data_IF_683259149298
#
_entry.id   IF_683259149298
#
_cell.length_a   1.000
_cell.length_b   1.000
_cell.length_c   1.000
_cell.angle_alpha   90.00
_cell.angle_beta   90.00
_cell.angle_gamma   90.00
#
_symmetry.space_group_name_H-M   'P 1'
#
loop_
_entity.id
_entity.type
_entity.pdbx_description
1 polymer ?
#
# COMPACT_ATOMS: atom_id res chain seq x y z
N UNK A 1 -59.52 -49.81 11.64
CA UNK A 1 -58.84 -49.31 10.31
C UNK A 1 -58.20 -47.89 11.37
N UNK A 2 -56.74 -48.34 11.18
CA UNK A 2 -55.67 -47.50 12.32
C UNK A 2 -55.40 -46.10 10.60
N UNK A 3 -56.06 -44.82 10.58
CA UNK A 3 -55.52 -43.85 9.78
C UNK A 3 -54.38 -43.86 9.65
N UNK A 4 -53.35 -44.03 8.83
CA UNK A 4 -51.65 -43.73 8.31
C UNK A 4 -52.38 -42.60 7.84
N UNK A 5 -51.60 -41.45 8.77
CA UNK A 5 -51.16 -40.18 9.19
C UNK A 5 -50.22 -39.93 7.85
N UNK A 6 -50.51 -39.49 6.66
CA UNK A 6 -49.22 -39.33 5.66
C UNK A 6 -48.38 -38.26 6.44
N UNK A 7 -47.02 -38.04 6.80
CA UNK A 7 -46.27 -37.21 7.45
C UNK A 7 -46.39 -36.04 5.96
N UNK A 8 -46.52 -35.17 6.94
CA UNK A 8 -46.64 -33.66 5.92
C UNK A 8 -46.41 -33.01 4.75
N UNK A 9 -46.57 -32.69 4.15
CA UNK A 9 -45.66 -31.82 2.72
C UNK A 9 -44.59 -31.02 3.45
N UNK A 10 -45.21 -30.43 4.73
CA UNK A 10 -44.68 -29.39 5.55
C UNK A 10 -42.97 -29.96 5.96
N UNK A 11 -43.03 -31.30 6.72
CA UNK A 11 -41.55 -31.79 7.21
C UNK A 11 -40.94 -32.64 6.12
N UNK A 12 -41.54 -32.59 4.59
CA UNK A 12 -40.21 -33.09 3.82
C UNK A 12 -39.88 -31.62 2.73
N UNK A 13 -40.54 -30.42 2.98
CA UNK A 13 -40.08 -29.25 2.59
C UNK A 13 -39.45 -28.34 3.39
N UNK A 14 -38.98 -28.74 4.86
CA UNK A 14 -38.54 -28.11 5.71
C UNK A 14 -37.33 -28.97 5.68
N UNK A 15 -37.22 -30.66 5.29
CA UNK A 15 -36.10 -30.89 5.25
C UNK A 15 -35.33 -31.01 3.96
N UNK A 16 -35.95 -30.75 3.05
CA UNK A 16 -35.19 -30.21 1.51
C UNK A 16 -34.66 -29.08 1.60
N UNK A 17 -35.73 -27.94 2.47
CA UNK A 17 -34.85 -26.29 2.59
C UNK A 17 -33.73 -26.61 3.62
N UNK A 18 -33.93 -27.53 4.84
CA UNK A 18 -32.29 -27.47 5.84
C UNK A 18 -30.89 -28.04 5.31
N UNK A 19 -31.50 -29.39 3.98
CA UNK A 19 -30.49 -29.96 3.46
C UNK A 19 -29.64 -28.42 2.25
N UNK A 20 -30.82 -28.28 1.42
CA UNK A 20 -30.23 -27.09 0.49
C UNK A 20 -29.87 -26.09 1.58
N UNK A 21 -29.88 -25.12 2.20
CA UNK A 21 -29.03 -24.58 3.55
C UNK A 21 -27.74 -24.86 3.33
N UNK A 22 -28.14 -26.27 3.79
CA UNK A 22 -26.14 -27.40 4.66
C UNK A 22 -25.61 -26.92 3.03
N UNK A 23 -26.40 -27.31 1.66
CA UNK A 23 -24.88 -27.29 0.75
C UNK A 23 -24.70 -25.63 0.11
N UNK A 24 -25.58 -24.97 0.11
CA UNK A 24 -25.13 -23.52 0.09
C UNK A 24 -24.02 -22.97 1.15
N UNK A 25 -24.20 -23.78 2.31
CA UNK A 25 -23.19 -23.18 3.55
C UNK A 25 -21.71 -23.95 2.70
N UNK A 26 -21.97 -25.47 2.67
CA UNK A 26 -20.45 -26.06 2.28
C UNK A 26 -20.36 -25.45 1.14
N UNK A 27 -20.57 -24.97 -0.20
CA UNK A 27 -20.14 -24.16 -1.02
C UNK A 27 -19.45 -22.73 -0.97
N UNK A 28 -20.45 -22.03 0.06
CA UNK A 28 -19.73 -20.83 0.30
C UNK A 28 -18.33 -20.96 0.84
N UNK A 29 -18.35 -22.10 1.90
CA UNK A 29 -16.78 -22.11 2.41
C UNK A 29 -15.66 -22.94 1.62
N UNK A 30 -15.94 -23.40 0.45
CA UNK A 30 -15.02 -24.14 -0.34
C UNK A 30 -14.91 -22.97 -1.75
N UNK A 31 -15.62 -21.86 -1.97
CA UNK A 31 -15.08 -20.79 -2.84
C UNK A 31 -14.76 -19.77 -2.25
N UNK A 32 -14.87 -20.08 -0.29
CA UNK A 32 -13.98 -19.00 0.40
C UNK A 32 -12.43 -19.20 0.37
N UNK A 33 -12.04 -20.01 -0.12
CA UNK A 33 -10.88 -21.58 0.14
C UNK A 33 -10.13 -20.95 -1.45
N UNK A 34 -10.63 -20.72 -2.16
CA UNK A 34 -10.31 -20.42 -3.81
C UNK A 34 -10.14 -19.11 -4.03
N UNK A 35 -10.39 -18.14 -3.30
CA UNK A 35 -10.05 -16.94 -3.98
C UNK A 35 -8.68 -16.74 -3.73
N UNK A 36 -8.19 -16.73 -4.77
CA UNK A 36 -6.51 -15.59 -4.38
C UNK A 36 -6.84 -14.42 -3.45
N UNK A 37 -6.66 -14.22 -2.35
CA UNK A 37 -6.55 -13.23 -1.98
C UNK A 37 -5.18 -12.35 -2.48
N UNK A 38 -5.76 -11.54 -3.32
CA UNK A 38 -4.86 -10.83 -4.39
C UNK A 38 -4.54 -9.97 -3.24
N UNK A 39 -3.53 -9.67 -2.56
CA UNK A 39 -2.94 -9.16 -1.67
C UNK A 39 -2.20 -7.96 -2.28
N UNK A 40 -2.47 -7.03 -1.72
CA UNK A 40 -2.02 -5.73 -2.72
C UNK A 40 -0.32 -5.48 -2.26
N UNK A 41 0.19 -5.07 -3.25
CA UNK A 41 1.72 -4.88 -3.05
C UNK A 41 2.45 -4.23 -2.37
N UNK A 42 1.25 -3.30 -1.06
CA UNK A 42 1.60 -2.39 -0.07
C UNK A 42 2.83 -3.83 1.11
N UNK A 43 3.09 -4.42 0.74
CA UNK A 43 3.93 -5.06 1.97
C UNK A 43 5.31 -5.03 1.18
N UNK A 44 5.82 -5.02 -0.05
CA UNK A 44 7.48 -4.67 -0.35
C UNK A 44 8.16 -3.84 0.61
N UNK A 45 6.94 -2.64 -0.02
CA UNK A 45 7.69 -1.06 0.58
C UNK A 45 7.37 -1.30 1.56
N UNK A 46 6.69 -1.67 2.18
CA UNK A 46 6.63 -1.52 3.78
C UNK A 46 7.60 -2.90 4.50
N UNK A 47 7.93 -4.03 4.20
CA UNK A 47 9.16 -4.80 4.59
C UNK A 47 10.32 -3.62 4.52
N UNK A 48 10.57 -2.78 3.35
CA UNK A 48 12.16 -2.04 3.07
C UNK A 48 11.66 -1.00 4.15
N UNK A 49 10.74 -0.55 4.34
CA UNK A 49 10.75 0.68 5.11
C UNK A 49 11.59 -0.28 7.05
N UNK A 50 10.90 -1.13 7.32
CA UNK A 50 10.86 -1.79 8.57
C UNK A 50 12.44 -2.05 8.91
N UNK A 51 13.13 -3.03 7.55
CA UNK A 51 14.39 -3.14 7.55
C UNK A 51 15.10 -2.03 7.57
N UNK A 52 14.71 -0.72 6.87
CA UNK A 52 16.10 0.14 6.90
C UNK A 52 16.08 1.51 8.25
N UNK A 53 14.59 1.51 8.75
CA UNK A 53 14.15 2.59 9.79
C UNK A 53 14.10 1.74 11.25
N UNK A 54 14.44 0.13 11.19
CA UNK A 54 13.57 -0.52 12.51
C UNK A 54 11.91 0.63 13.05
N UNK A 55 11.37 1.02 11.84
CA UNK A 55 9.64 1.74 12.70
C UNK A 55 8.48 0.79 11.63
N UNK A 56 7.76 0.90 12.41
CA UNK A 56 6.48 0.29 11.79
C UNK A 56 6.02 1.62 10.45
N UNK A 57 6.14 0.54 9.70
CA UNK A 57 5.36 1.08 8.35
C UNK A 57 4.53 1.90 8.64
N UNK A 58 3.55 2.05 9.33
CA UNK A 58 2.55 2.82 9.80
C UNK A 58 2.68 4.08 10.62
N UNK A 59 3.88 4.18 10.93
CA UNK A 59 4.14 5.66 11.39
C UNK A 59 4.37 6.39 10.40
N UNK A 60 4.38 5.52 8.80
CA UNK A 60 4.67 6.47 7.81
C UNK A 60 3.26 6.75 7.32
N UNK A 61 2.38 5.83 7.14
CA UNK A 61 1.17 6.16 7.13
C UNK A 61 0.38 7.44 7.09
N UNK A 62 0.05 7.89 6.20
CA UNK A 62 -1.09 9.51 7.13
C UNK A 62 -0.17 10.42 7.53
N UNK A 63 1.02 10.45 7.01
CA UNK A 63 1.63 11.15 7.70
C UNK A 63 2.03 12.32 6.61
N UNK A 64 2.18 13.93 7.08
CA UNK A 64 2.43 15.23 7.10
C UNK A 64 1.06 14.98 5.24
N UNK A 65 1.91 15.85 4.11
CA UNK A 65 1.15 16.11 3.56
C UNK A 65 0.92 15.18 2.21
N UNK A 66 2.17 14.32 1.73
CA UNK A 66 2.49 13.49 0.75
C UNK A 66 2.58 12.57 1.46
N UNK A 67 2.73 11.53 2.79
CA UNK A 67 2.59 10.19 2.72
C UNK A 67 1.45 9.55 2.55
N UNK A 68 1.27 8.22 2.47
CA UNK A 68 -0.49 7.89 2.49
C UNK A 68 -0.98 7.83 1.02
N UNK A 69 -2.15 6.91 0.93
CA UNK A 69 -2.97 6.88 -0.46
C UNK A 69 -3.51 8.40 -0.70
N UNK A 70 -3.40 8.61 -2.30
CA UNK A 70 -4.09 9.76 -3.10
C UNK A 70 -3.57 10.99 -2.20
N UNK A 71 -2.57 11.42 -1.92
CA UNK A 71 -1.92 12.83 -1.46
C UNK A 71 -1.27 13.29 -1.98
N UNK A 72 -1.86 14.23 -2.88
CA UNK A 72 -1.00 15.69 -3.42
C UNK A 72 -1.31 16.77 -3.40
N UNK A 73 -0.82 17.58 -2.95
CA UNK A 73 -0.08 19.02 -1.91
C UNK A 73 0.35 19.80 -2.79
N UNK A 74 0.45 21.20 -2.17
CA UNK A 74 1.18 21.95 -2.53
C UNK A 74 2.19 22.32 -1.55
N UNK A 75 2.67 21.39 -0.93
CA UNK A 75 3.91 21.88 0.56
C UNK A 75 4.01 20.52 1.00
N UNK A 76 5.08 20.40 1.28
CA UNK A 76 5.20 19.32 2.59
C UNK A 76 5.56 19.90 3.76
N UNK A 77 5.77 18.87 5.20
CA UNK A 77 5.40 19.54 6.32
C UNK A 77 7.10 19.41 7.09
N UNK A 78 7.86 18.37 6.55
CA UNK A 78 9.07 18.32 7.14
C UNK A 78 9.80 17.44 6.35
N UNK A 79 11.11 17.13 6.69
CA UNK A 79 11.94 16.32 5.62
C UNK A 79 11.59 14.81 4.98
N UNK A 80 10.75 14.36 6.75
CA UNK A 80 10.01 13.12 6.15
C UNK A 80 8.67 12.92 5.19
N UNK A 81 7.79 13.90 4.96
CA UNK A 81 7.20 14.07 4.25
C UNK A 81 7.77 14.58 3.11
N UNK A 82 8.79 14.71 2.85
CA UNK A 82 9.66 15.19 1.67
C UNK A 82 9.97 13.75 0.95
N UNK A 83 10.34 13.41 1.63
CA UNK A 83 10.30 12.20 1.30
C UNK A 83 9.54 10.72 0.22
N UNK A 84 8.09 11.10 1.02
CA UNK A 84 6.82 10.97 0.48
C UNK A 84 6.33 11.41 -0.99
N UNK A 85 7.15 12.88 -1.23
CA UNK A 85 6.90 13.73 -2.38
C UNK A 85 7.74 13.04 -3.20
N UNK A 86 9.17 12.70 -2.87
CA UNK A 86 10.44 12.39 -3.76
C UNK A 86 9.60 10.95 -4.47
N UNK A 87 8.98 10.32 -3.34
CA UNK A 87 8.31 9.00 -3.80
C UNK A 87 7.38 8.91 -4.82
N UNK A 88 5.74 9.51 -4.49
CA UNK A 88 5.37 9.78 -5.31
C UNK A 88 5.52 10.13 -7.17
N UNK A 89 6.72 11.24 -6.63
CA UNK A 89 6.98 11.54 -7.94
C UNK A 89 7.52 10.44 -8.81
N UNK A 90 8.55 9.26 -7.96
CA UNK A 90 9.00 8.21 -8.76
C UNK A 90 8.37 7.17 -8.97
N UNK A 91 7.68 7.00 -8.34
CA UNK A 91 5.97 6.18 -8.93
C UNK A 91 5.56 6.86 -10.28
N UNK A 92 5.03 8.16 -10.16
CA UNK A 92 4.63 8.58 -11.72
C UNK A 92 5.77 8.84 -12.38
N UNK A 93 7.21 8.76 -12.33
CA UNK A 93 8.32 8.83 -13.52
C UNK A 93 8.36 6.96 -14.01
N UNK A 94 7.86 5.81 -12.84
CA UNK A 94 7.96 4.97 -13.16
C UNK A 94 6.66 4.53 -14.12
N UNK A 95 5.61 4.99 -13.57
CA UNK A 95 4.34 4.45 -14.18
C UNK A 95 3.85 5.31 -15.70
N UNK A 96 4.88 6.08 -16.37
CA UNK A 96 4.62 6.72 -17.37
C UNK A 96 5.62 6.00 -18.33
N UNK A 97 6.78 5.53 -17.59
CA UNK A 97 8.11 5.29 -18.66
C UNK A 97 7.66 3.97 -19.00
N UNK A 98 6.95 2.90 -18.19
CA UNK A 98 6.60 1.26 -18.24
C UNK A 98 5.30 1.39 -18.76
N UNK A 99 4.21 2.08 -18.46
CA UNK A 99 2.44 2.08 -18.70
C UNK A 99 2.37 0.77 -17.54
N UNK A 100 2.90 0.70 -16.81
CA UNK A 100 2.59 0.10 -15.49
C UNK A 100 2.14 0.75 -14.35
N UNK A 101 1.56 0.45 -13.18
CA UNK A 101 1.58 0.48 -11.70
C UNK A 101 2.19 -0.34 -10.97
N UNK A 102 3.52 0.79 -10.58
CA UNK A 102 4.45 0.99 -9.24
C UNK A 102 3.73 0.64 -7.83
N UNK A 103 2.56 0.89 -8.00
CA UNK A 103 1.60 0.63 -6.55
C UNK A 103 1.55 -0.96 -6.48
N UNK A 104 1.75 -1.49 -7.37
CA UNK A 104 0.79 -2.72 -7.58
C UNK A 104 1.90 -3.94 -8.26
N UNK A 105 3.16 -3.26 -8.69
CA UNK A 105 4.21 -4.01 -9.49
C UNK A 105 5.29 -4.73 -8.35
N UNK A 106 5.28 -6.30 -8.06
CA UNK A 106 5.90 -7.04 -7.67
C UNK A 106 7.24 -6.97 -8.25
N UNK A 107 8.34 -6.84 -7.30
CA UNK A 107 10.10 -6.60 -7.69
C UNK A 107 10.71 -8.19 -6.84
N UNK A 108 11.77 -7.86 -7.04
CA UNK A 108 12.85 -8.47 -6.29
C UNK A 108 13.93 -7.74 -6.00
N UNK A 109 14.07 -7.92 -4.66
CA UNK A 109 15.35 -7.46 -3.26
C UNK A 109 15.78 -8.47 -2.73
N UNK A 110 17.09 -8.29 -2.42
CA UNK A 110 18.00 -8.41 -1.17
C UNK A 110 18.14 -7.48 -0.42
N UNK A 111 18.26 -8.53 1.07
CA UNK A 111 18.30 -7.46 2.25
C UNK A 111 20.09 -7.99 3.03
N UNK A 112 21.21 -6.82 2.92
CA UNK A 112 22.60 -7.47 3.81
C UNK A 112 22.33 -6.29 4.68
N UNK A 113 23.57 -6.25 5.45
CA UNK A 113 23.98 -5.61 6.44
C UNK A 113 23.24 -4.04 6.91
N UNK A 114 21.99 -3.76 6.41
CA UNK A 114 20.96 -2.63 6.41
C UNK A 114 21.52 -2.06 5.45
N UNK A 115 21.26 -2.94 4.49
CA UNK A 115 21.61 -2.13 2.65
C UNK A 115 20.54 -2.97 1.69
N UNK A 116 19.52 -2.40 0.99
CA UNK A 116 18.41 -3.26 -0.35
C UNK A 116 19.18 -3.06 -1.44
N UNK A 117 19.33 -4.78 -2.27
CA UNK A 117 19.53 -4.38 -3.43
C UNK A 117 18.67 -4.95 -3.86
N UNK A 118 17.86 -3.81 -5.15
CA UNK A 118 17.26 -4.48 -6.19
C UNK A 118 17.77 -5.32 -7.16
N UNK A 119 17.03 -6.70 -7.49
CA UNK A 119 17.71 -7.51 -8.25
C UNK A 119 17.50 -8.15 -9.86
N UNK A 120 16.21 -7.88 -10.18
CA UNK A 120 15.57 -7.48 -11.28
C UNK A 120 16.29 -7.06 -12.59
N UNK A 121 16.07 -6.90 -13.87
CA UNK A 121 16.25 -6.61 -14.73
C UNK A 121 16.19 -5.13 -14.53
N UNK A 122 17.04 -4.12 -15.25
CA UNK A 122 17.41 -3.13 -15.31
C UNK A 122 16.35 -2.60 -16.51
N UNK A 123 15.60 -1.52 -16.32
CA UNK A 123 15.02 -0.45 -16.96
C UNK A 123 13.66 -1.31 -17.28
N UNK A 124 12.85 -1.85 -16.20
CA UNK A 124 12.09 -2.52 -16.11
C UNK A 124 10.99 -1.91 -14.93
N UNK A 125 10.07 -2.24 -15.25
CA UNK A 125 9.17 -1.37 -14.10
C UNK A 125 9.34 -1.97 -12.28
N UNK A 126 9.35 -3.56 -12.38
CA UNK A 126 9.75 -3.80 -11.28
C UNK A 126 11.33 -3.46 -10.62
N UNK A 127 11.96 -3.46 -11.61
CA UNK A 127 13.69 -2.51 -10.83
C UNK A 127 13.50 -1.30 -10.88
N UNK A 128 12.78 -0.58 -11.72
CA UNK A 128 12.78 1.09 -10.87
C UNK A 128 11.71 1.51 -10.09
N UNK A 129 10.48 0.66 -9.73
CA UNK A 129 9.95 0.55 -8.45
C UNK A 129 10.48 0.33 -7.36
N UNK A 130 11.13 -0.90 -6.91
CA UNK A 130 12.00 -1.09 -6.27
C UNK A 130 13.06 0.22 -6.12
N UNK A 131 13.56 0.61 -6.90
CA UNK A 131 14.90 1.59 -6.64
C UNK A 131 13.67 2.75 -6.39
N UNK A 132 12.51 3.05 -6.23
CA UNK A 132 11.83 4.06 -5.76
C UNK A 132 11.85 3.66 -3.96
N UNK A 133 11.34 2.23 -4.13
CA UNK A 133 10.98 2.13 -2.49
C UNK A 133 12.72 1.94 -1.61
N UNK A 134 13.38 1.60 -2.63
CA UNK A 134 14.72 1.75 -1.63
C UNK A 134 14.88 3.29 -1.10
N UNK A 135 14.94 3.89 -2.12
CA UNK A 135 15.43 5.54 -1.77
C UNK A 135 14.37 5.87 -0.84
N UNK A 136 13.26 5.93 -1.23
CA UNK A 136 11.78 6.16 0.34
C UNK A 136 12.63 5.50 1.70
N UNK A 137 13.06 4.51 1.85
CA UNK A 137 13.40 3.94 3.05
C UNK A 137 14.79 4.30 3.22
N UNK A 138 15.80 4.72 2.34
CA UNK A 138 16.74 5.59 2.75
C UNK A 138 16.12 6.65 3.17
N UNK A 139 15.38 7.62 2.53
CA UNK A 139 15.40 8.77 3.05
C UNK A 139 14.60 9.06 4.48
N UNK A 140 13.82 8.18 4.42
CA UNK A 140 13.31 7.85 5.96
C UNK A 140 14.01 7.27 7.19
N UNK A 141 15.40 6.50 6.71
CA UNK A 141 16.64 6.44 7.28
C UNK A 141 17.35 7.48 7.92
N UNK A 142 17.28 8.63 6.84
CA UNK A 142 18.06 9.74 6.71
C UNK A 142 17.88 10.90 7.75
N UNK A 143 16.24 10.53 8.21
CA UNK A 143 15.23 11.42 8.92
C UNK A 143 14.62 11.02 10.33
N UNK A 144 15.06 10.17 11.00
CA UNK A 144 14.50 9.28 12.20
C UNK A 144 14.78 10.09 13.07
N UNK A 145 15.38 11.08 13.50
CA UNK A 145 15.79 11.47 14.38
C UNK A 145 15.38 12.88 14.26
N UNK A 146 14.51 13.21 12.96
CA UNK A 146 13.41 14.79 12.90
C UNK A 146 12.00 14.15 12.47
N UNK A 147 11.89 13.21 12.53
CA UNK A 147 10.38 12.43 12.39
C UNK A 147 9.50 13.39 13.59
N UNK A 148 8.31 13.41 13.23
CA UNK A 148 7.97 14.39 13.99
C UNK A 148 6.19 13.92 14.13
N UNK A 149 5.69 13.53 15.60
CA UNK A 149 4.29 12.33 15.57
C UNK A 149 3.17 13.38 15.56
N UNK A 150 3.39 14.87 15.68
CA UNK A 150 2.44 16.15 15.44
C UNK A 150 2.15 15.94 13.97
N UNK A 151 2.46 15.38 12.53
CA UNK A 151 2.12 15.44 11.54
C UNK A 151 1.26 14.29 10.72
N UNK A 152 1.20 13.47 12.42
CA UNK A 152 0.48 12.43 11.88
C UNK A 152 -1.13 13.00 11.87
N UNK A 153 -2.17 12.58 10.51
CA UNK A 153 -3.09 12.75 10.54
C UNK A 153 -3.27 14.11 10.01
N UNK A 154 -2.71 14.91 9.06
CA UNK A 154 -2.47 16.01 8.82
C UNK A 154 -3.89 16.20 8.15
N UNK A 155 -4.40 17.09 8.12
CA UNK A 155 -5.54 17.49 7.21
C UNK A 155 -5.85 17.68 6.00
N UNK A 156 -6.51 17.54 5.05
CA UNK A 156 -6.18 17.96 3.45
C UNK A 156 -6.37 19.31 3.74
N UNK A 157 -7.08 20.06 4.30
CA UNK A 157 -7.24 21.55 3.80
C UNK A 157 -5.38 22.43 4.29
N UNK A 158 -5.02 21.93 5.60
CA UNK A 158 -4.25 22.34 5.63
C UNK A 158 -2.84 21.79 4.47
N UNK A 159 -3.36 20.94 4.10
CA UNK A 159 -2.51 20.58 2.97
C UNK A 159 -2.46 21.40 1.70
N UNK A 160 -3.53 22.04 1.25
CA UNK A 160 -3.73 22.66 0.23
C UNK A 160 -3.52 24.03 0.59
N UNK A 161 -3.13 24.82 1.60
CA UNK A 161 -3.06 26.29 1.93
C UNK A 161 -1.60 26.35 1.33
N UNK A 162 -1.36 27.56 0.71
CA UNK A 162 -0.21 28.21 1.02
C UNK A 162 0.61 28.80 1.84
N UNK A 163 -0.48 28.86 2.99
CA UNK A 163 -0.02 30.35 3.72
C UNK A 163 1.35 29.25 4.90
N UNK A 164 2.53 30.15 5.12
CA UNK A 164 3.74 30.04 5.67
C UNK A 164 4.26 28.92 4.41
N UNK A 165 4.41 28.84 3.22
CA UNK A 165 5.16 28.20 2.37
C UNK A 165 6.55 29.26 2.39
N UNK A 166 7.25 28.95 2.23
CA UNK A 166 8.72 29.55 1.76
C UNK A 166 9.06 28.86 0.57
N UNK A 167 9.38 30.02 -0.36
CA UNK A 167 9.14 29.99 -1.55
C UNK A 167 10.30 28.89 -2.05
N UNK A 168 11.55 28.51 -1.26
CA UNK A 168 12.45 27.27 -1.34
C UNK A 168 11.61 26.32 -1.41
N UNK A 169 10.26 26.02 -0.92
CA UNK A 169 9.79 24.35 -0.31
C UNK A 169 9.18 24.09 -2.22
N UNK A 170 8.72 24.90 -2.91
CA UNK A 170 8.64 24.89 -4.57
C UNK A 170 10.01 24.18 -5.35
N UNK A 171 10.93 24.70 -5.02
CA UNK A 171 12.08 24.59 -6.33
C UNK A 171 13.23 24.00 -6.04
N UNK A 172 12.87 22.67 -4.69
CA UNK A 172 13.79 21.33 -4.46
C UNK A 172 13.13 20.20 -5.05
N UNK A 173 12.18 19.79 -5.37
CA UNK A 173 12.05 19.12 -5.91
C UNK A 173 13.18 18.23 -6.57
N UNK A 174 14.16 16.94 -6.85
CA UNK A 174 14.98 16.93 -7.66
C UNK A 174 14.67 16.28 -8.97
N UNK A 175 15.17 17.21 -9.95
CA UNK A 175 15.02 16.31 -11.11
C UNK A 175 15.83 15.04 -11.23
N UNK A 176 14.71 13.88 -11.85
CA UNK A 176 14.73 12.80 -11.73
C UNK A 176 14.81 11.68 -10.69
N UNK A 177 13.51 11.30 -9.93
CA UNK A 177 13.54 10.31 -8.97
C UNK A 177 14.29 8.93 -9.09
N UNK A 178 14.46 8.86 -10.48
CA UNK A 178 14.74 7.04 -10.80
C UNK A 178 16.10 6.91 -11.39
N UNK A 179 16.29 7.74 -11.76
CA UNK A 179 17.55 7.91 -12.62
C UNK A 179 18.82 8.48 -12.14
N UNK A 180 19.94 8.56 -12.06
CA UNK A 180 20.89 9.51 -11.81
C UNK A 180 21.35 9.56 -13.09
#
# INVERSE_FOLDING_TARGET
>A
MEHYIHPDALVWSALLTNTMIKIILLFAITMAKSLPYKTRDIFQSSSMIYYMTNRLPQDYDNYGCWCGENKASVKYVDKTDLCCLIHYECYNEVNRTYLCDAKLTTYSAKFNSGTVTCIDDYETCAYDTCMCDKRAAECFKRHLLTYNNNFKHMSEEYCQTTDGMHFDTLQRAPKSPCRI
#
